data_IF_229458892754
#
_entry.id   IF_229458892754
#
_cell.length_a   1.000
_cell.length_b   1.000
_cell.length_c   1.000
_cell.angle_alpha   90.00
_cell.angle_beta   90.00
_cell.angle_gamma   90.00
#
_symmetry.space_group_name_H-M   'P 1'
#
loop_
_entity.id
_entity.type
_entity.pdbx_description
1 polymer ?
#
# COMPACT_ATOMS: atom_id res chain seq x y z
N UNK A 1 -17.27 14.61 5.46
CA UNK A 1 -16.21 13.51 5.35
C UNK A 1 -15.40 13.10 5.73
N UNK A 2 -14.91 12.65 6.49
CA UNK A 2 -14.16 11.82 7.09
C UNK A 2 -13.81 10.68 5.90
N UNK A 3 -14.77 10.02 5.63
CA UNK A 3 -14.73 8.99 4.59
C UNK A 3 -13.79 9.13 3.50
N UNK A 4 -13.34 9.71 3.40
CA UNK A 4 -12.71 10.31 2.26
C UNK A 4 -11.76 9.58 2.19
N UNK A 5 -10.33 9.66 3.19
CA UNK A 5 -9.11 9.64 3.05
C UNK A 5 -9.41 7.65 2.72
N UNK A 6 -10.52 7.23 3.17
CA UNK A 6 -10.21 5.80 3.32
C UNK A 6 -10.29 4.92 1.73
N UNK A 7 -11.02 5.88 0.49
CA UNK A 7 -11.44 5.89 -0.69
C UNK A 7 -9.83 5.89 -1.44
N UNK A 8 -8.94 6.92 -1.21
CA UNK A 8 -7.70 7.63 -1.08
C UNK A 8 -6.85 6.31 -0.89
N UNK A 9 -6.93 5.33 -0.28
CA UNK A 9 -6.32 4.17 0.39
C UNK A 9 -5.89 3.33 -0.72
N UNK A 10 -6.12 3.47 -2.37
CA UNK A 10 -5.99 2.78 -3.17
C UNK A 10 -7.35 1.80 -3.53
N UNK A 11 -8.39 1.74 -3.24
CA UNK A 11 -9.23 0.78 -3.04
C UNK A 11 -9.11 -0.21 -1.87
N UNK A 12 -8.40 -0.30 -0.73
CA UNK A 12 -8.11 -1.62 -0.03
C UNK A 12 -9.37 -1.62 0.30
N UNK A 13 -10.05 -2.87 1.15
CA UNK A 13 -11.27 -2.99 1.93
C UNK A 13 -10.70 -2.17 3.45
N UNK A 14 -11.37 -1.85 4.51
CA UNK A 14 -11.00 -1.22 5.17
C UNK A 14 -10.30 -1.86 6.21
N UNK A 15 -10.54 -3.51 6.68
CA UNK A 15 -9.47 -4.14 7.32
C UNK A 15 -8.24 -3.98 6.74
N UNK A 16 -8.11 -4.24 5.65
CA UNK A 16 -7.21 -4.20 4.64
C UNK A 16 -6.63 -2.90 4.39
N UNK A 17 -7.29 -1.76 4.49
CA UNK A 17 -6.55 -0.52 4.86
C UNK A 17 -5.82 -0.58 6.18
N UNK A 18 -6.05 -0.82 7.65
CA UNK A 18 -6.01 -1.05 8.58
C UNK A 18 -4.64 -1.40 8.69
N UNK A 19 -4.65 -2.85 8.37
CA UNK A 19 -3.54 -3.64 8.09
C UNK A 19 -2.43 -3.07 7.58
N UNK A 20 -2.62 -2.35 6.41
CA UNK A 20 -1.55 -1.53 5.19
C UNK A 20 -0.84 -0.26 6.49
N UNK A 21 -2.16 0.60 7.24
CA UNK A 21 -2.07 2.09 8.18
C UNK A 21 -0.57 1.13 9.01
N UNK A 22 -0.68 -0.31 9.54
CA UNK A 22 0.09 -0.75 10.92
C UNK A 22 1.38 -1.54 9.95
N UNK A 23 1.38 -1.62 8.92
CA UNK A 23 2.59 -1.74 8.30
C UNK A 23 3.44 -0.77 7.92
N UNK A 24 2.52 0.37 7.24
CA UNK A 24 3.55 1.74 6.72
C UNK A 24 4.02 2.14 8.38
N UNK A 25 3.30 2.44 9.15
CA UNK A 25 3.52 2.68 10.38
C UNK A 25 4.85 2.47 11.27
N UNK A 26 4.75 1.17 11.06
CA UNK A 26 6.10 0.29 11.76
C UNK A 26 7.63 0.27 11.35
N UNK A 27 7.78 0.52 10.07
CA UNK A 27 8.61 0.57 8.66
C UNK A 27 9.76 0.33 9.11
N UNK A 28 9.94 -0.74 9.53
CA UNK A 28 10.22 -2.39 9.50
C UNK A 28 9.76 -3.31 9.21
N UNK A 29 9.86 -4.24 8.50
CA UNK A 29 9.33 -5.57 8.38
C UNK A 29 8.51 -6.09 9.64
N UNK A 30 7.47 -6.67 9.59
CA UNK A 30 6.78 -6.92 10.71
C UNK A 30 6.01 -7.90 10.58
N UNK A 31 6.00 -9.01 11.91
CA UNK A 31 5.03 -9.81 11.65
C UNK A 31 3.58 -10.08 11.66
N UNK A 32 2.12 -11.22 11.49
CA UNK A 32 1.27 -11.29 12.14
C UNK A 32 1.09 -10.90 12.84
N UNK A 33 1.87 -10.92 14.28
CA UNK A 33 1.09 -10.75 15.57
C UNK A 33 2.15 -9.66 15.85
N UNK A 34 2.88 -8.65 15.40
CA UNK A 34 3.21 -7.12 15.26
C UNK A 34 1.65 -6.38 15.18
N UNK A 35 1.38 -6.75 13.79
CA UNK A 35 -0.25 -6.49 13.10
C UNK A 35 -0.94 -6.32 13.91
N UNK A 36 -1.29 -7.59 14.71
CA UNK A 36 -2.56 -8.12 15.24
C UNK A 36 -2.50 -7.22 16.55
N UNK A 37 -1.28 -7.01 17.17
CA UNK A 37 -1.12 -6.72 18.40
C UNK A 37 -1.68 -5.03 18.24
N UNK A 38 -1.26 -4.17 17.16
CA UNK A 38 -1.53 -2.78 17.07
C UNK A 38 -3.01 -2.67 16.53
N UNK A 39 -3.12 -3.38 15.92
CA UNK A 39 -5.28 -3.36 15.61
C UNK A 39 -5.39 -3.46 17.14
N UNK A 40 -5.46 -4.35 17.79
CA UNK A 40 -6.44 -4.46 19.04
C UNK A 40 -5.96 -3.92 20.03
N UNK A 41 -4.97 -3.00 19.88
CA UNK A 41 -4.59 -2.08 20.69
C UNK A 41 -6.54 -0.89 21.04
N UNK A 42 -6.96 -0.37 20.44
CA UNK A 42 -8.12 0.60 20.07
C UNK A 42 -8.92 0.08 19.88
N UNK A 43 -9.40 -1.27 19.58
CA UNK A 43 -10.61 -2.57 19.32
C UNK A 43 -11.39 -2.95 20.68
N UNK A 44 -12.41 -2.45 21.06
CA UNK A 44 -13.04 -3.14 22.06
C UNK A 44 -13.10 -4.82 21.74
N UNK A 45 -13.38 -5.60 20.69
CA UNK A 45 -13.54 -5.81 20.18
C UNK A 45 -12.15 -7.05 19.66
N UNK A 46 -11.15 -7.49 19.72
CA UNK A 46 -10.15 -8.04 19.27
C UNK A 46 -10.48 -9.06 18.49
N UNK A 47 -9.37 -8.71 17.10
CA UNK A 47 -9.55 -9.48 15.83
C UNK A 47 -8.83 -10.88 16.08
N UNK A 48 -9.44 -11.73 15.66
CA UNK A 48 -8.46 -12.99 15.90
C UNK A 48 -7.51 -13.32 14.95
N UNK A 49 -6.08 -13.48 15.63
CA UNK A 49 -4.93 -13.81 14.66
C UNK A 49 -5.40 -14.39 13.03
N UNK A 50 -5.80 -15.69 12.98
CA UNK A 50 -6.24 -16.11 11.78
C UNK A 50 -7.05 -14.81 10.76
N UNK A 51 -7.56 -14.23 11.79
CA UNK A 51 -7.97 -13.16 10.59
C UNK A 51 -6.87 -12.18 10.00
N UNK A 52 -6.52 -11.72 10.58
CA UNK A 52 -5.44 -11.07 10.45
C UNK A 52 -4.79 -11.61 9.39
N UNK A 53 -3.78 -12.81 9.64
CA UNK A 53 -2.84 -13.64 8.95
C UNK A 53 -4.05 -13.67 7.44
N UNK A 54 -5.08 -13.89 7.43
CA UNK A 54 -5.42 -14.01 6.04
C UNK A 54 -5.70 -12.90 5.29
N UNK A 55 -5.91 -11.75 6.12
CA UNK A 55 -5.98 -10.63 5.32
C UNK A 55 -4.51 -10.26 4.77
N UNK A 56 -3.37 -10.57 5.91
CA UNK A 56 -2.02 -10.26 5.06
C UNK A 56 -1.30 -11.11 3.86
N UNK A 57 -2.07 -12.38 3.99
CA UNK A 57 -1.77 -13.26 2.96
C UNK A 57 -2.25 -12.88 1.51
N UNK A 58 -3.49 -12.69 2.11
CA UNK A 58 -4.19 -11.26 0.68
C UNK A 58 -3.47 -10.58 0.22
N UNK A 59 -2.67 -9.90 0.87
CA UNK A 59 -2.27 -8.72 0.56
C UNK A 59 -1.03 -9.29 -0.49
N UNK A 60 -0.19 -10.28 0.51
CA UNK A 60 0.85 -10.78 -0.31
C UNK A 60 0.42 -11.27 -1.67
N UNK A 61 -0.70 -11.88 -1.31
CA UNK A 61 -0.97 -12.47 -3.01
C UNK A 61 -1.36 -11.39 -3.46
N UNK A 62 -1.68 -10.39 -4.05
CA UNK A 62 -1.49 -9.46 -4.53
C UNK A 62 -0.59 -8.24 -5.10
N UNK A 63 0.67 -8.72 -4.27
CA UNK A 63 1.69 -7.84 -4.46
C UNK A 63 1.87 -6.60 -3.71
N UNK A 64 0.86 -6.09 -2.83
CA UNK A 64 0.85 -5.20 -1.87
C UNK A 64 1.74 -5.52 -1.18
N UNK A 65 2.15 -6.63 0.00
CA UNK A 65 3.03 -7.18 0.52
C UNK A 65 4.09 -7.93 0.49
N UNK A 66 5.21 -7.86 0.64
CA UNK A 66 5.98 -9.08 0.43
C UNK A 66 6.69 -9.33 1.48
N UNK A 67 6.80 -11.09 1.32
CA UNK A 67 7.15 -11.87 2.47
C UNK A 67 8.68 -12.07 2.50
N UNK A 68 9.18 -12.32 4.21
CA UNK A 68 10.67 -12.46 4.32
C UNK A 68 10.55 -13.18 4.99
N UNK A 69 11.60 -14.09 5.16
CA UNK A 69 12.16 -15.19 5.62
C UNK A 69 11.35 -16.82 5.64
N UNK A 70 11.07 -17.44 7.07
CA UNK A 70 10.64 -18.93 6.61
C UNK A 70 8.77 -18.85 7.32
N UNK A 71 8.21 -19.73 6.80
CA UNK A 71 6.74 -20.14 6.51
C UNK A 71 6.12 -19.70 8.39
N UNK A 72 7.28 -20.13 8.98
CA UNK A 72 6.69 -19.78 10.99
C UNK A 72 7.16 -18.60 11.18
N UNK A 73 7.92 -17.85 10.47
CA UNK A 73 8.61 -17.09 10.79
C UNK A 73 8.44 -15.29 9.85
N UNK A 74 7.58 -15.40 8.93
CA UNK A 74 7.24 -14.79 8.14
C UNK A 74 7.61 -13.28 8.50
N UNK A 75 7.95 -12.26 8.32
CA UNK A 75 7.85 -10.85 8.11
C UNK A 75 7.46 -10.47 7.12
N UNK A 76 6.80 -9.38 6.89
CA UNK A 76 5.69 -8.62 5.91
C UNK A 76 6.34 -7.34 5.89
N UNK A 77 6.67 -6.66 4.53
CA UNK A 77 6.98 -5.65 4.12
C UNK A 77 6.05 -4.38 2.90
N UNK A 78 5.78 -3.66 2.85
CA UNK A 78 4.80 -3.17 1.61
C UNK A 78 5.57 -3.02 0.68
N UNK A 79 5.03 -2.99 -0.56
CA UNK A 79 6.10 -3.29 -1.82
C UNK A 79 6.17 -1.66 -2.26
N UNK A 80 5.54 -0.86 -1.66
CA UNK A 80 5.89 0.53 -1.56
C UNK A 80 5.50 1.35 -0.71
N UNK A 81 5.44 3.06 -0.66
CA UNK A 81 5.68 3.61 1.06
C UNK A 81 4.76 3.95 1.33
N UNK A 82 3.17 4.20 0.45
CA UNK A 82 1.91 4.32 0.39
C UNK A 82 0.76 3.89 -0.93
N UNK A 83 -0.50 4.53 -0.28
CA UNK A 83 -1.13 3.91 -0.86
C UNK A 83 -1.05 4.23 -2.80
N UNK A 84 -0.97 5.37 -2.80
CA UNK A 84 -0.69 6.00 -4.29
C UNK A 84 0.70 5.42 -4.82
N UNK A 85 1.74 4.97 -3.98
CA UNK A 85 2.43 4.21 -4.73
C UNK A 85 2.23 2.22 -5.08
N UNK A 86 1.45 1.90 -4.21
CA UNK A 86 0.25 0.50 -4.61
C UNK A 86 -0.25 1.02 -5.45
N UNK A 87 -0.75 2.05 -5.99
CA UNK A 87 -1.78 1.68 -7.11
C UNK A 87 -1.47 2.20 -8.28
N UNK A 88 -0.56 2.97 -8.10
CA UNK A 88 0.95 3.05 -9.32
C UNK A 88 1.19 1.63 -9.73
N UNK A 89 1.66 0.74 -9.05
CA UNK A 89 2.44 -0.14 -9.38
C UNK A 89 1.54 -1.04 -10.31
N UNK A 90 0.24 -1.05 -9.45
CA UNK A 90 -1.08 -1.95 -9.95
C UNK A 90 -0.79 -1.43 -11.49
N UNK A 91 -1.31 -0.08 -11.38
CA UNK A 91 -1.15 0.25 -12.89
C UNK A 91 -0.32 -0.18 -14.31
N UNK A 92 0.77 0.32 -13.85
CA UNK A 92 1.66 -0.05 -14.35
C UNK A 92 2.02 -1.79 -14.66
N UNK A 93 1.45 -2.70 -13.48
CA UNK A 93 1.64 -3.79 -13.69
C UNK A 93 0.50 -4.62 -14.81
N UNK A 94 -0.42 -3.71 -14.62
CA UNK A 94 -2.05 -4.10 -15.56
C UNK A 94 -1.57 -3.76 -16.98
N UNK A 95 -1.34 -2.31 -17.21
CA UNK A 95 -1.03 -2.08 -18.38
C UNK A 95 0.11 -1.76 -19.04
N UNK A 96 1.25 -1.77 -18.03
CA UNK A 96 3.01 -1.51 -18.98
C UNK A 96 2.84 -0.05 -19.59
N UNK A 97 3.71 -0.55 -20.34
CA UNK A 97 3.74 0.91 -21.04
C UNK A 97 2.60 2.19 -21.46
N UNK A 98 1.27 1.11 -21.61
CA UNK A 98 0.48 2.41 -21.79
C UNK A 98 0.19 2.73 -20.61
N UNK A 99 0.01 2.45 -19.94
CA UNK A 99 -0.27 3.34 -18.32
C UNK A 99 0.57 4.63 -18.25
N UNK A 100 2.16 4.29 -18.50
CA UNK A 100 3.03 5.46 -18.56
C UNK A 100 2.84 6.35 -19.67
N UNK A 101 2.35 6.00 -20.27
CA UNK A 101 1.93 6.73 -22.08
C UNK A 101 0.95 7.75 -21.57
N UNK A 102 0.01 7.16 -20.98
CA UNK A 102 -1.25 7.95 -20.62
C UNK A 102 -0.87 8.85 -19.63
N UNK A 103 -0.02 8.42 -18.03
CA UNK A 103 0.32 9.19 -17.71
C UNK A 103 0.53 10.52 -17.87
N UNK A 104 1.76 10.50 -19.15
CA UNK A 104 1.87 11.68 -19.33
C UNK A 104 1.46 12.13 -20.48
N UNK A 105 0.35 11.94 -20.94
CA UNK A 105 -0.15 12.50 -21.92
C UNK A 105 -1.55 13.53 -20.79
N UNK A 106 -1.88 12.54 -19.59
CA UNK A 106 -3.02 13.53 -18.71
C UNK A 106 -1.70 14.38 -17.99
N UNK A 107 -0.17 14.14 -17.61
CA UNK A 107 0.37 15.43 -17.12
C UNK A 107 0.65 16.18 -18.40
N UNK A 108 0.83 16.57 -19.29
CA UNK A 108 0.50 17.27 -20.43
C UNK A 108 -0.29 18.16 -20.47
N UNK A 109 -1.90 17.74 -20.11
CA UNK A 109 -2.82 18.51 -20.42
C UNK A 109 -3.36 18.94 -18.84
N UNK A 110 -2.33 19.09 -18.02
CA UNK A 110 -2.26 19.89 -17.10
C UNK A 110 -1.16 20.52 -16.43
N UNK A 111 -1.04 21.90 -17.10
CA UNK A 111 0.22 22.38 -16.44
C UNK A 111 1.32 22.29 -15.10
N UNK A 112 0.06 22.22 -14.08
CA UNK A 112 0.51 22.16 -12.41
C UNK A 112 1.22 20.83 -12.40
N UNK A 113 0.77 20.23 -12.99
CA UNK A 113 1.27 18.27 -12.17
C UNK A 113 2.49 17.87 -13.65
N UNK A 114 2.72 19.17 -15.10
CA UNK A 114 3.77 18.74 -15.71
C UNK A 114 4.89 19.33 -15.04
N UNK A 115 4.37 21.00 -14.47
CA UNK A 115 5.75 21.55 -13.69
C UNK A 115 6.10 20.34 -12.56
N UNK A 116 5.52 19.99 -12.10
CA UNK A 116 5.82 19.06 -10.67
C UNK A 116 6.57 17.67 -11.15
N UNK A 117 5.83 16.94 -12.24
CA UNK A 117 6.39 15.72 -13.04
C UNK A 117 7.92 16.57 -13.14
N UNK A 118 8.46 17.21 -13.80
CA UNK A 118 9.52 17.98 -14.06
C UNK A 118 10.53 18.06 -13.15
N UNK A 119 10.34 18.90 -11.96
CA UNK A 119 10.67 18.68 -10.97
C UNK A 119 11.53 17.72 -9.99
N UNK A 120 10.19 17.20 -10.05
CA UNK A 120 10.76 15.41 -9.53
C UNK A 120 12.01 14.54 -10.44
N UNK A 121 11.45 14.73 -11.56
CA UNK A 121 12.71 14.15 -12.36
C UNK A 121 14.06 14.91 -12.44
N UNK A 122 13.90 16.16 -12.11
CA UNK A 122 15.12 16.90 -12.30
C UNK A 122 16.02 16.57 -10.96
N UNK A 123 15.23 16.34 -9.93
CA UNK A 123 15.93 16.08 -8.06
C UNK A 123 16.74 14.68 -8.33
N UNK A 124 16.00 14.13 -9.46
CA UNK A 124 17.45 12.47 -9.80
C UNK A 124 18.39 12.68 -10.70
N UNK A 125 18.97 13.69 -11.36
CA UNK A 125 19.67 13.91 -12.32
C UNK A 125 20.92 14.59 -11.66
#
# INVERSE_FOLDING_TARGET
MAGRPRKASGGFAPLESEVMDAVWTARDPVSVRAVLDALNETRSEPLAYTTVMTVMNRLAAKGVLKRRGERRSYLYEATATDAAGIAVRGVIRDYGDAAVAQFVDQARADPEVLRRLRALLAEDA
#
